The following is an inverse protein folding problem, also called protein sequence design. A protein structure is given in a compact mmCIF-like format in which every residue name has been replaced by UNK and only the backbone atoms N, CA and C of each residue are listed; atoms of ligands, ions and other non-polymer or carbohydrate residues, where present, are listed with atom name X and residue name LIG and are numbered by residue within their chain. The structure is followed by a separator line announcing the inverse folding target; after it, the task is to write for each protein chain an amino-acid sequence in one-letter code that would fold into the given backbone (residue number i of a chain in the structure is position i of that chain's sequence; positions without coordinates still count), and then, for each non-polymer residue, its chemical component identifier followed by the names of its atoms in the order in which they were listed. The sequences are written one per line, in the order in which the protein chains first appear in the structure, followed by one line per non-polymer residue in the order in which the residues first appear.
data_IF_253940249595
#
_entry.id   IF_253940249595
#
_cell.length_a   1.000
_cell.length_b   1.000
_cell.length_c   1.000
_cell.angle_alpha   90.00
_cell.angle_beta   90.00
_cell.angle_gamma   90.00
#
_symmetry.space_group_name_H-M   'P 1'
#
loop_
_entity.id
_entity.type
_entity.pdbx_description
1 polymer ?
#
# COMPACT_ATOMS: atom_id res chain seq x y z
N UNK A 1 -6.79 5.92 -5.37
CA UNK A 1 -5.19 6.81 -5.04
C UNK A 1 -5.42 7.98 -4.37
N UNK A 2 -4.55 7.89 -3.19
CA UNK A 2 -3.86 8.94 -2.45
C UNK A 2 -2.83 9.61 -2.48
N UNK A 3 -3.47 11.05 -2.20
CA UNK A 3 -2.41 12.15 -2.25
C UNK A 3 -1.40 12.50 -1.10
N UNK A 4 -0.60 13.35 -1.06
CA UNK A 4 -0.38 13.96 0.31
C UNK A 4 -1.19 14.15 1.33
N UNK A 5 -1.65 12.82 2.65
CA UNK A 5 -2.44 12.76 3.06
C UNK A 5 -1.48 12.77 4.25
N UNK A 6 -1.95 13.68 5.51
CA UNK A 6 -0.90 13.44 6.74
C UNK A 6 -1.28 12.09 7.50
N UNK A 7 -0.62 11.91 8.58
CA UNK A 7 -0.66 10.38 8.98
C UNK A 7 -2.01 10.42 9.92
N UNK A 8 -2.51 11.00 10.65
CA UNK A 8 -4.34 11.47 10.94
C UNK A 8 -5.19 11.01 10.24
N UNK A 9 -4.92 11.76 8.97
CA UNK A 9 -5.93 11.56 8.18
C UNK A 9 -6.01 9.79 7.38
N UNK A 10 -4.79 9.57 7.03
CA UNK A 10 -4.38 8.14 6.61
C UNK A 10 -5.09 7.35 7.34
N UNK A 11 -4.70 7.68 8.64
CA UNK A 11 -5.18 6.47 9.91
C UNK A 11 -7.21 6.30 9.65
N UNK A 12 -7.19 7.40 9.35
CA UNK A 12 -9.56 7.54 9.39
C UNK A 12 -9.76 7.25 7.85
N UNK A 13 -8.55 7.29 7.07
CA UNK A 13 -9.94 6.30 5.29
C UNK A 13 -8.96 5.34 5.73
N UNK A 14 -8.01 4.82 6.02
CA UNK A 14 -7.63 3.24 6.11
C UNK A 14 -8.88 2.34 6.99
N UNK A 15 -9.27 3.28 8.16
CA UNK A 15 -10.27 2.95 9.15
C UNK A 15 -11.79 2.64 8.07
N UNK A 16 -11.69 3.91 7.91
CA UNK A 16 -13.31 3.86 6.95
C UNK A 16 -13.17 3.02 5.41
N UNK A 17 -12.18 2.50 5.09
CA UNK A 17 -11.99 1.50 3.93
C UNK A 17 -11.77 0.01 4.84
N UNK A 18 -11.42 -0.31 6.40
CA UNK A 18 -11.10 -1.52 7.10
C UNK A 18 -12.68 -2.28 6.07
N UNK A 19 -11.93 -3.81 5.85
CA UNK A 19 -12.96 -4.63 5.06
C UNK A 19 -13.60 -4.63 4.37
N UNK A 20 -13.52 -3.46 3.67
CA UNK A 20 -13.94 -3.11 1.68
C UNK A 20 -13.17 -3.57 0.98
N UNK A 21 -13.17 -4.22 -0.17
CA UNK A 21 -12.18 -4.52 -1.51
C UNK A 21 -12.06 -3.43 -2.07
N UNK A 22 -11.48 -2.30 -1.49
CA UNK A 22 -10.36 -1.34 -1.93
C UNK A 22 -9.05 -1.09 -1.92
N UNK A 23 -8.31 -1.23 -3.65
CA UNK A 23 -7.18 -0.69 -3.26
C UNK A 23 -6.60 0.39 -3.67
N UNK A 24 -5.81 0.46 -2.11
CA UNK A 24 -5.24 2.07 -1.48
C UNK A 24 -4.02 2.16 -2.33
N UNK A 25 -3.71 2.94 -2.79
CA UNK A 25 -2.58 3.34 -3.78
C UNK A 25 -2.36 4.76 -3.20
N UNK A 26 -0.89 5.03 -2.65
CA UNK A 26 -0.18 6.45 -2.42
C UNK A 26 1.24 6.59 -3.30
N UNK A 27 1.70 7.46 -3.32
CA UNK A 27 3.23 7.91 -3.39
C UNK A 27 3.49 8.24 -2.70
N UNK A 28 4.83 7.91 -2.55
CA UNK A 28 6.07 9.08 -1.41
C UNK A 28 7.20 7.80 -0.62
N UNK A 29 8.17 8.28 0.02
CA UNK A 29 9.18 7.89 0.50
C UNK A 29 8.98 7.02 2.21
N UNK A 30 8.07 7.81 2.63
CA UNK A 30 8.09 7.67 4.17
C UNK A 30 7.70 6.47 5.09
N UNK A 31 8.56 5.55 5.61
CA UNK A 31 8.29 4.29 5.77
C UNK A 31 7.49 4.37 6.91
N UNK A 32 6.80 5.21 7.58
CA UNK A 32 5.88 5.06 8.57
C UNK A 32 4.84 4.92 8.61
N UNK A 33 4.18 4.62 7.54
CA UNK A 33 2.33 4.58 7.30
C UNK A 33 2.46 3.18 6.36
N UNK A 34 3.48 2.35 6.32
CA UNK A 34 3.21 1.30 5.56
C UNK A 34 1.92 0.17 6.23
N UNK A 35 1.20 0.44 6.82
CA UNK A 35 0.14 -0.32 7.43
C UNK A 35 -1.05 0.05 6.98
N UNK A 36 -1.56 1.11 6.15
CA UNK A 36 -2.45 1.88 5.83
C UNK A 36 -2.78 1.75 4.63
N UNK A 37 -1.70 1.52 3.49
CA UNK A 37 -2.13 1.47 2.10
C UNK A 37 -1.06 0.10 1.31
N UNK A 38 -1.99 -0.46 0.68
CA UNK A 38 -1.81 -1.84 -0.15
C UNK A 38 -0.75 -1.30 -0.93
N UNK A 39 -0.65 -0.48 -2.12
CA UNK A 39 0.15 -0.51 -3.31
C UNK A 39 1.03 0.97 -2.42
N UNK A 40 2.46 1.01 -3.00
CA UNK A 40 2.66 2.17 -2.99
C UNK A 40 3.72 1.56 -4.04
N UNK A 41 3.88 3.14 -4.42
CA UNK A 41 5.28 3.52 -5.24
C UNK A 41 6.40 4.20 -4.81
N UNK A 42 7.07 3.98 -4.09
CA UNK A 42 8.69 4.78 -3.86
C UNK A 42 9.79 5.30 -5.36
N UNK A 43 10.54 6.39 -4.90
CA UNK A 43 11.46 6.66 -6.22
C UNK A 43 12.54 5.79 -5.19
N UNK A 44 13.37 4.96 -5.61
CA UNK A 44 14.79 4.79 -5.19
C UNK A 44 15.65 4.95 -5.90
N UNK A 45 16.97 5.22 -6.14
CA UNK A 45 17.97 5.60 -6.69
C UNK A 45 17.68 6.19 -8.34
N UNK A 46 16.44 6.86 -8.60
CA UNK A 46 15.77 7.41 -9.20
C UNK A 46 15.16 6.52 -9.98
N UNK A 47 14.34 5.77 -9.43
CA UNK A 47 13.74 4.45 -10.06
C UNK A 47 12.39 4.40 -9.42
N UNK A 48 11.23 3.97 -10.04
CA UNK A 48 10.53 3.97 -9.33
C UNK A 48 10.00 2.51 -8.66
N UNK A 49 10.01 1.86 -7.85
CA UNK A 49 9.91 0.50 -7.04
C UNK A 49 8.26 0.55 -6.50
N UNK A 50 7.74 -0.78 -6.72
CA UNK A 50 6.23 -0.98 -6.66
C UNK A 50 6.55 -1.60 -5.21
N UNK A 51 5.59 -1.52 -4.16
CA UNK A 51 5.61 -1.64 -3.19
C UNK A 51 4.02 -2.47 -2.89
N UNK A 52 4.09 -3.75 -2.44
CA UNK A 52 2.91 -4.18 -1.91
C UNK A 52 2.73 -4.97 -0.36
N UNK A 53 1.67 -4.40 -0.05
CA UNK A 53 1.60 -4.99 1.60
C UNK A 53 0.44 -6.04 0.80
N UNK A 54 1.04 -7.32 1.27
CA UNK A 54 0.41 -8.24 1.44
C UNK A 54 -0.40 -8.87 2.13
N UNK A 55 -0.51 -8.21 3.70
CA UNK A 55 -0.93 -8.44 4.76
C UNK A 55 -2.19 -7.47 4.77
N UNK A 56 -2.25 -6.42 4.27
CA UNK A 56 -2.94 -5.18 4.11
C UNK A 56 -3.65 -6.25 2.73
N UNK A 57 -3.72 -6.36 2.22
CA UNK A 57 -4.06 -6.92 0.78
C UNK A 57 -5.09 -8.04 1.33
N UNK A 58 -4.81 -9.08 1.93
CA UNK A 58 -5.52 -10.21 2.11
C UNK A 58 -6.85 -9.43 3.42
N UNK A 59 -6.40 -8.63 4.50
CA UNK A 59 -7.57 -8.12 5.08
C UNK A 59 -8.39 -7.18 4.22
N UNK A 60 -7.75 -6.83 3.07
CA UNK A 60 -8.87 -5.99 2.54
C UNK A 60 -9.70 -6.76 1.25
N UNK A 61 -9.30 -8.27 1.46
CA UNK A 61 -10.07 -9.47 0.77
C UNK A 61 -9.79 -9.14 -1.20
N UNK A 62 -8.24 -8.63 -1.15
CA UNK A 62 -7.89 -8.27 -2.02
C UNK A 62 -7.16 -9.37 -2.93
N UNK A 63 -7.50 -9.87 -4.33
CA UNK A 63 -6.11 -11.04 -4.92
C UNK A 63 -5.76 -10.11 -5.74
N UNK A 64 -4.23 -10.23 -6.15
CA UNK A 64 -3.49 -9.69 -7.26
C UNK A 64 -2.72 -10.97 -7.86
N UNK A 65 -2.66 -10.72 -9.03
CA UNK A 65 -2.51 -11.28 -9.91
C UNK A 65 -1.08 -11.50 -9.92
N UNK A 66 -0.03 -13.02 -9.94
CA UNK A 66 1.11 -13.44 -9.54
C UNK A 66 2.24 -12.52 -10.38
N UNK A 67 1.98 -12.53 -11.70
CA UNK A 67 2.86 -11.36 -12.48
C UNK A 67 3.19 -10.02 -11.89
N UNK A 68 2.10 -9.28 -11.18
CA UNK A 68 2.46 -8.43 -10.56
C UNK A 68 3.08 -8.05 -9.00
N UNK A 69 2.81 -9.36 -8.43
CA UNK A 69 3.64 -9.74 -7.17
C UNK A 69 5.32 -10.04 -7.53
N UNK A 70 5.39 -10.57 -9.07
CA UNK A 70 6.97 -11.03 -8.97
C UNK A 70 7.63 -9.53 -9.43
N UNK A 71 6.98 -8.27 -10.16
CA UNK A 71 7.01 -7.31 -10.10
C UNK A 71 7.51 -6.14 -8.69
N UNK A 72 6.87 -6.54 -8.17
CA UNK A 72 6.71 -5.63 -6.57
C UNK A 72 7.45 -6.28 -5.96
N UNK A 73 8.16 -5.03 -4.98
CA UNK A 73 8.80 -5.62 -3.53
C UNK A 73 7.43 -6.03 -2.59
N UNK A 74 7.29 -7.54 -2.16
CA UNK A 74 6.32 -7.32 -0.99
C UNK A 74 6.82 -7.22 0.46
N UNK A 75 5.92 -6.18 0.86
CA UNK A 75 6.18 -6.00 2.28
C UNK A 75 5.15 -6.61 3.10
N UNK A 76 5.88 -6.37 4.65
CA UNK A 76 4.45 -6.96 5.75
C UNK A 76 4.60 -8.56 5.63
N UNK A 77 5.28 -9.10 5.71
CA UNK A 77 5.59 -10.62 6.08
C UNK A 77 5.50 -10.57 7.32
N UNK A 78 4.86 -10.50 8.78
CA UNK A 78 4.84 -11.39 9.80
C UNK A 78 3.64 -11.01 10.11
#
# INVERSE_FOLDING_TARGET
YMGSVGPRQAKEIGAALAGRSVLTVRNGETTASFYETIVRFATEQNRIKLRINLKAATAARLVFDPRLLRSAEIVGYE
#
